data_IF_729070283786
#
_entry.id   IF_729070283786
#
_cell.length_a   1.000
_cell.length_b   1.000
_cell.length_c   1.000
_cell.angle_alpha   90.00
_cell.angle_beta   90.00
_cell.angle_gamma   90.00
#
_symmetry.space_group_name_H-M   'P 1'
#
loop_
_entity.id
_entity.type
_entity.pdbx_description
1 polymer ?
#
# COMPACT_ATOMS: atom_id res chain seq x y z
N UNK A 1 8.59 -0.62 0.60
CA UNK A 1 8.16 0.62 0.28
C UNK A 1 7.06 1.26 1.43
N UNK A 2 7.38 2.87 1.66
CA UNK A 2 5.95 3.11 2.54
C UNK A 2 4.84 3.65 1.84
N UNK A 3 3.94 4.12 1.89
CA UNK A 3 2.89 4.73 1.60
C UNK A 3 3.28 6.60 1.52
N UNK A 4 3.75 7.20 0.72
CA UNK A 4 3.08 8.63 0.38
C UNK A 4 2.01 9.22 1.16
N UNK A 5 2.22 10.72 1.66
CA UNK A 5 0.77 10.84 2.38
C UNK A 5 0.70 12.46 2.30
N UNK A 6 -0.11 13.36 1.57
CA UNK A 6 -1.58 12.50 1.42
C UNK A 6 -1.83 11.69 -0.13
N UNK A 7 -2.83 10.64 0.13
CA UNK A 7 -2.67 9.71 -1.11
C UNK A 7 -4.14 9.48 -1.57
N UNK A 8 -4.51 9.24 -2.76
CA UNK A 8 -5.65 8.85 -3.40
C UNK A 8 -5.64 7.47 -3.08
N UNK A 9 -6.35 6.97 -2.56
CA UNK A 9 -6.60 5.45 -2.07
C UNK A 9 -7.06 4.94 -3.62
N UNK A 10 -8.25 5.63 -4.25
CA UNK A 10 -9.13 5.08 -4.98
C UNK A 10 -7.96 4.34 -6.49
N UNK A 11 -7.58 5.66 -6.29
CA UNK A 11 -6.02 6.00 -7.98
C UNK A 11 -5.27 4.88 -7.09
N UNK A 12 -4.40 4.81 -6.28
CA UNK A 12 -3.56 3.49 -6.13
C UNK A 12 -4.31 2.25 -5.54
N UNK A 13 -5.52 2.13 -5.69
CA UNK A 13 -5.94 0.59 -5.73
C UNK A 13 -6.40 -0.04 -7.28
N UNK A 14 -6.68 1.42 -7.97
CA UNK A 14 -7.12 0.66 -9.04
C UNK A 14 -5.70 0.93 -10.13
N UNK A 15 -4.41 1.40 -9.52
CA UNK A 15 -2.79 0.51 -10.23
C UNK A 15 -2.66 -0.19 -9.99
N UNK A 16 -3.13 -0.95 -8.14
CA UNK A 16 -2.76 -2.18 -7.77
C UNK A 16 -3.24 -3.20 -8.80
N UNK A 17 -4.53 -2.78 -9.57
CA UNK A 17 -5.17 -3.90 -10.28
C UNK A 17 -4.66 -4.10 -11.98
N UNK A 18 -3.81 -3.09 -12.23
CA UNK A 18 -2.67 -3.77 -13.32
C UNK A 18 -1.49 -3.86 -13.04
N UNK A 19 -1.09 -4.22 -11.95
CA UNK A 19 0.26 -4.25 -11.81
C UNK A 19 0.05 -6.16 -12.28
N UNK A 20 1.43 -6.75 -12.66
CA UNK A 20 1.66 -7.98 -12.84
C UNK A 20 1.68 -9.01 -12.18
N UNK A 21 1.92 -9.01 -10.79
CA UNK A 21 2.46 -9.60 -9.53
C UNK A 21 1.59 -9.11 -8.53
N UNK A 22 1.31 -10.13 -7.54
CA UNK A 22 0.43 -9.73 -5.87
C UNK A 22 1.41 -8.33 -5.57
N UNK A 23 0.64 -7.16 -5.14
CA UNK A 23 0.66 -6.37 -4.28
C UNK A 23 -0.03 -6.59 -2.59
N UNK A 24 0.98 -5.97 -1.79
CA UNK A 24 0.65 -6.42 -0.51
C UNK A 24 0.79 -5.32 0.69
N UNK A 25 0.07 -5.02 1.28
CA UNK A 25 0.14 -4.30 2.41
C UNK A 25 0.47 -5.07 3.92
N UNK A 26 2.04 -4.94 3.88
CA UNK A 26 2.65 -5.90 5.67
C UNK A 26 2.83 -4.46 6.61
N UNK A 27 2.27 -5.25 7.57
CA UNK A 27 2.06 -4.28 8.96
C UNK A 27 3.44 -5.05 9.79
N UNK A 28 3.93 -3.90 10.98
CA UNK A 28 5.25 -4.52 11.82
C UNK A 28 4.76 -5.44 12.02
N UNK A 29 3.49 -6.24 12.69
CA UNK A 29 3.00 -7.54 13.28
C UNK A 29 3.88 -8.38 12.61
N UNK A 30 3.59 -8.50 11.71
CA UNK A 30 3.48 -9.53 10.53
C UNK A 30 2.33 -10.06 9.36
N UNK A 31 1.45 -9.11 9.84
CA UNK A 31 0.27 -9.11 9.04
C UNK A 31 0.25 -9.13 7.64
N UNK A 32 0.17 -9.60 6.29
CA UNK A 32 -0.28 -9.17 4.96
C UNK A 32 -1.35 -9.50 4.64
N UNK A 33 -1.89 -8.39 3.80
CA UNK A 33 -2.95 -8.11 2.85
C UNK A 33 -2.79 -7.78 1.80
N UNK A 34 -3.26 -9.12 0.97
CA UNK A 34 -3.15 -8.95 -0.50
C UNK A 34 -4.13 -8.21 -1.18
N UNK A 35 -3.55 -7.11 -2.03
CA UNK A 35 -4.29 -5.82 -2.00
C UNK A 35 -4.89 -6.28 -3.47
N UNK A 36 -4.84 -6.87 -4.02
CA UNK A 36 -5.75 -7.59 -5.38
C UNK A 36 -6.44 -8.48 -5.48
N UNK A 37 -7.09 -8.58 -3.87
CA UNK A 37 -8.35 -9.21 -2.80
C UNK A 37 -9.34 -8.18 -3.11
N UNK A 38 -10.35 -8.10 -3.15
CA UNK A 38 -11.35 -7.34 -3.14
C UNK A 38 -11.63 -7.51 -1.84
N UNK A 39 -11.72 -8.63 -1.07
CA UNK A 39 -12.14 -8.09 0.70
C UNK A 39 -11.10 -7.57 1.26
N UNK A 40 -9.46 -7.77 0.78
CA UNK A 40 -8.55 -7.18 1.50
C UNK A 40 -8.64 -5.45 1.18
N UNK A 41 -9.08 -5.08 -0.26
CA UNK A 41 -9.18 -3.99 -0.72
C UNK A 41 -10.13 -3.51 0.43
N UNK A 42 -10.77 -3.74 0.85
CA UNK A 42 -12.11 -3.35 1.81
C UNK A 42 -11.36 -3.18 3.20
N UNK A 43 -10.87 -3.91 3.64
CA UNK A 43 -10.51 -3.80 4.93
C UNK A 43 -9.07 -2.58 5.11
N UNK A 44 -8.07 -3.02 3.79
CA UNK A 44 -7.37 -1.56 3.27
C UNK A 44 -7.98 -0.31 3.82
N UNK A 45 -9.09 -0.05 3.06
CA UNK A 45 -9.61 0.81 3.22
C UNK A 45 -9.84 1.62 4.77
N UNK A 46 -10.14 0.76 5.18
CA UNK A 46 -10.47 0.78 6.93
C UNK A 46 -9.37 1.35 7.80
N UNK A 47 -8.41 0.56 7.29
CA UNK A 47 -6.94 1.26 7.90
C UNK A 47 -6.61 2.46 7.29
N UNK A 48 -6.64 2.70 5.75
CA UNK A 48 -6.41 4.39 5.42
C UNK A 48 -7.15 5.28 6.47
N UNK A 49 -7.95 5.08 6.84
CA UNK A 49 -8.48 6.24 7.56
C UNK A 49 -8.14 6.31 9.07
N UNK A 50 -7.01 5.42 9.56
CA UNK A 50 -5.94 5.49 10.75
C UNK A 50 -4.57 6.01 9.97
N UNK A 51 -4.46 6.90 10.06
CA UNK A 51 -3.09 7.67 9.31
C UNK A 51 -1.71 7.00 10.24
N UNK A 52 -1.98 6.78 12.02
CA UNK A 52 -0.49 6.20 12.05
C UNK A 52 -0.49 4.49 11.45
N UNK A 53 -1.47 3.77 11.74
CA UNK A 53 -1.33 2.44 11.34
C UNK A 53 -0.94 2.54 9.82
N UNK A 54 -1.43 3.61 8.62
CA UNK A 54 -0.53 3.53 7.64
C UNK A 54 0.14 3.87 7.26
N UNK A 55 0.79 4.67 7.93
CA UNK A 55 2.47 5.16 8.25
C UNK A 55 3.19 3.65 8.91
N UNK A 56 2.88 2.83 9.39
CA UNK A 56 3.22 1.84 9.98
C UNK A 56 3.42 0.63 9.45
N UNK A 57 2.98 0.65 7.97
CA UNK A 57 2.88 -0.40 7.32
C UNK A 57 4.00 -0.23 5.68
N UNK A 58 4.20 -1.36 5.13
CA UNK A 58 5.00 -1.18 4.44
C UNK A 58 4.31 -2.04 2.54
N UNK A 59 4.20 -1.39 1.52
CA UNK A 59 3.92 -2.12 0.23
C UNK A 59 5.10 -3.23 0.19
N UNK A 60 4.72 -4.15 -0.52
CA UNK A 60 5.80 -5.56 -0.90
C UNK A 60 4.76 -5.92 -1.94
N UNK A 61 5.75 -5.76 -3.67
CA UNK A 61 5.39 -6.21 -4.25
C UNK A 61 6.15 -7.16 -5.07
N UNK A 62 5.13 -8.28 -5.45
CA UNK A 62 5.60 -9.82 -6.12
C UNK A 62 6.88 -9.57 -6.47
N UNK A 63 6.27 -8.65 -7.80
CA UNK A 63 7.41 -8.14 -8.87
C UNK A 63 7.86 -6.89 -8.99
N UNK A 64 9.36 -7.19 -9.09
CA UNK A 64 9.65 -5.75 -8.73
C UNK A 64 9.28 -4.68 -10.05
N UNK A 65 9.02 -4.73 -10.78
CA UNK A 65 8.15 -4.10 -11.62
C UNK A 65 7.29 -3.04 -11.48
N UNK A 66 6.25 -3.48 -11.00
CA UNK A 66 5.13 -3.13 -9.81
C UNK A 66 5.58 -1.83 -9.12
N UNK A 67 7.02 -1.72 -8.98
CA UNK A 67 7.16 -0.39 -7.94
C UNK A 67 7.47 0.36 -8.52
N UNK A 68 7.69 0.68 -9.92
CA UNK A 68 8.01 1.79 -10.99
C UNK A 68 6.24 2.07 -11.50
N UNK A 69 5.19 1.07 -11.18
CA UNK A 69 4.12 1.12 -11.49
C UNK A 69 3.34 1.99 -10.58
N UNK A 70 3.84 1.91 -9.36
CA UNK A 70 3.37 2.08 -7.96
C UNK A 70 4.39 3.74 -7.31
N UNK A 71 5.25 3.98 -8.30
CA UNK A 71 6.73 5.17 -7.92
C UNK A 71 5.86 6.13 -7.18
N UNK A 72 4.86 6.53 -7.95
CA UNK A 72 4.18 8.20 -7.56
C UNK A 72 3.28 7.90 -5.95
N UNK A 73 2.91 6.61 -5.78
CA UNK A 73 2.49 6.32 -4.06
C UNK A 73 3.57 5.85 -3.47
N UNK A 74 4.79 5.52 -3.50
CA UNK A 74 5.90 5.21 -2.98
C UNK A 74 6.57 6.27 -2.55
N UNK A 75 7.47 5.55 -0.58
CA UNK A 75 8.22 6.32 -0.20
C UNK A 75 9.02 5.41 -0.07
N UNK A 76 10.77 5.69 0.40
CA UNK A 76 11.61 5.15 0.94
C UNK A 76 11.97 5.37 2.45
N UNK A 77 11.11 6.27 2.99
CA UNK A 77 10.94 6.46 4.07
C UNK A 77 9.84 6.30 4.63
N UNK A 78 9.67 6.18 5.76
CA UNK A 78 7.99 5.94 6.77
C UNK A 78 7.59 7.40 6.74
N UNK A 79 6.33 8.12 6.27
CA UNK A 79 5.81 9.09 6.74
C UNK A 79 6.02 9.47 8.06
N UNK A 80 6.97 11.28 8.41
CA UNK A 80 7.50 11.40 9.58
C UNK A 80 6.18 11.86 10.16
N UNK A 81 4.92 11.24 10.93
CA UNK A 81 4.11 11.88 11.70
C UNK A 81 4.14 13.29 11.97
N UNK A 82 3.48 14.06 11.77
CA UNK A 82 2.92 15.11 11.96
C UNK A 82 2.16 15.28 13.30
#
# INVERSE_FOLDING_TARGET
MYLTYPIDILSFLNTVKICKGNVFFRTKEGDSLNLNSLLSQFIFTSIVCDEHFLASGEIYCENAEDYHTLENYLADAAPSGN
#
